data_IF_529867940599
#
_entry.id   IF_529867940599
#
_cell.length_a   1.000
_cell.length_b   1.000
_cell.length_c   1.000
_cell.angle_alpha   90.00
_cell.angle_beta   90.00
_cell.angle_gamma   90.00
#
_symmetry.space_group_name_H-M   'P 1'
#
loop_
_entity.id
_entity.type
_entity.pdbx_description
1 polymer ?
#
# COMPACT_ATOMS: atom_id res chain seq x y z
N UNK A 1 59.93 57.77 -16.82
CA UNK A 1 58.70 57.37 -17.87
C UNK A 1 58.96 56.05 -18.07
N UNK A 2 58.23 55.22 -17.45
CA UNK A 2 56.96 54.00 -18.40
C UNK A 2 56.84 52.61 -17.11
N UNK A 3 55.44 53.43 -16.41
CA UNK A 3 54.18 52.93 -15.91
C UNK A 3 54.89 51.22 -15.22
N UNK A 4 54.57 51.08 -13.82
CA UNK A 4 54.45 50.05 -13.41
C UNK A 4 53.10 50.35 -13.37
N UNK A 5 52.68 48.80 -13.58
CA UNK A 5 51.14 48.50 -13.97
C UNK A 5 50.35 47.92 -12.37
N UNK A 6 49.92 48.92 -11.70
CA UNK A 6 48.84 48.24 -10.33
C UNK A 6 47.96 47.28 -10.97
N UNK A 7 47.96 46.47 -11.10
CA UNK A 7 46.55 45.19 -11.10
C UNK A 7 46.05 45.30 -9.54
N UNK A 8 44.87 45.94 -9.61
CA UNK A 8 43.82 45.37 -8.56
C UNK A 8 43.27 44.51 -8.71
N UNK A 9 44.00 43.24 -8.52
CA UNK A 9 43.28 42.02 -8.02
C UNK A 9 42.09 42.08 -6.89
N UNK A 10 40.71 43.01 -7.58
CA UNK A 10 39.42 42.46 -6.47
C UNK A 10 39.27 40.89 -6.65
N UNK A 11 39.64 39.86 -5.35
CA UNK A 11 39.01 38.73 -5.24
C UNK A 11 37.54 38.99 -5.43
N UNK A 12 37.07 38.41 -6.48
CA UNK A 12 35.10 38.29 -6.19
C UNK A 12 35.17 37.20 -4.39
N UNK A 13 35.17 37.52 -3.60
CA UNK A 13 34.39 36.91 -2.93
C UNK A 13 33.89 35.64 -3.41
N UNK A 14 34.25 33.98 -2.72
CA UNK A 14 33.44 33.02 -3.12
C UNK A 14 32.26 32.99 -2.10
N UNK A 15 31.50 33.37 -2.44
CA UNK A 15 29.73 33.12 -1.90
C UNK A 15 30.01 31.34 -1.61
N UNK A 16 30.83 30.69 -0.85
CA UNK A 16 29.98 29.20 -0.16
C UNK A 16 28.50 29.26 0.48
N UNK A 17 28.09 29.19 -0.72
CA UNK A 17 26.83 28.53 -0.06
C UNK A 17 26.58 27.08 0.56
N UNK A 18 27.52 27.07 1.59
CA UNK A 18 26.94 26.00 2.57
C UNK A 18 25.70 25.17 2.03
N UNK A 19 25.83 24.47 1.40
CA UNK A 19 24.34 23.45 1.59
C UNK A 19 25.00 22.08 2.75
N UNK A 20 24.14 21.89 3.31
CA UNK A 20 24.43 20.68 4.54
C UNK A 20 24.10 19.43 3.52
N UNK A 21 25.82 19.14 3.54
CA UNK A 21 26.30 17.76 2.45
C UNK A 21 25.69 16.38 3.24
N UNK A 22 24.50 16.19 3.13
CA UNK A 22 23.74 14.70 3.83
C UNK A 22 23.49 13.99 2.46
N UNK A 23 24.05 13.14 2.17
CA UNK A 23 23.94 12.84 0.57
C UNK A 23 23.37 11.35 0.75
N UNK A 24 23.81 10.39 1.47
CA UNK A 24 23.17 9.38 1.58
C UNK A 24 23.77 9.50 3.23
N UNK A 25 22.66 8.77 4.64
CA UNK A 25 22.45 8.48 5.43
C UNK A 25 21.69 7.25 6.53
N UNK A 26 21.47 7.08 7.47
CA UNK A 26 21.19 6.36 8.23
C UNK A 26 19.59 7.35 8.86
N UNK A 27 18.80 7.13 8.81
CA UNK A 27 17.43 7.98 9.16
C UNK A 27 17.40 7.89 10.85
N UNK A 28 16.40 8.70 11.42
CA UNK A 28 16.41 8.84 13.14
C UNK A 28 16.08 7.18 13.98
N UNK A 29 15.60 6.94 12.66
CA UNK A 29 14.39 5.04 13.14
C UNK A 29 16.02 4.05 13.07
N UNK A 30 17.05 4.44 12.69
CA UNK A 30 17.81 3.50 12.33
C UNK A 30 18.07 2.30 11.55
N UNK A 31 17.06 2.26 10.97
CA UNK A 31 16.84 1.67 9.56
C UNK A 31 16.66 1.93 8.23
N UNK A 32 15.93 3.17 8.00
CA UNK A 32 15.67 3.66 6.83
C UNK A 32 16.89 4.36 6.59
N UNK A 33 17.40 4.24 4.91
CA UNK A 33 18.30 4.76 4.37
C UNK A 33 17.68 5.92 3.70
N UNK A 34 18.20 7.03 3.34
CA UNK A 34 17.62 8.49 2.79
C UNK A 34 18.83 9.03 2.36
N UNK A 35 19.17 9.40 1.14
CA UNK A 35 19.72 10.33 0.22
C UNK A 35 18.79 11.29 -0.70
N UNK A 36 18.22 12.02 -0.52
CA UNK A 36 16.99 13.26 -0.94
C UNK A 36 17.70 14.10 -1.71
N UNK A 37 19.28 14.66 -1.46
CA UNK A 37 20.50 15.85 -1.90
C UNK A 37 21.50 14.91 -2.55
N UNK A 38 21.66 13.46 -2.86
CA UNK A 38 22.59 12.75 -3.31
C UNK A 38 22.09 12.58 -5.34
N UNK A 39 22.89 12.41 -5.98
CA UNK A 39 22.77 11.99 -7.55
C UNK A 39 22.48 10.51 -7.52
N UNK A 40 22.10 9.95 -8.42
CA UNK A 40 21.59 8.74 -8.98
C UNK A 40 22.96 7.63 -9.28
N UNK A 41 23.21 6.96 -8.62
CA UNK A 41 24.22 5.93 -8.66
C UNK A 41 25.29 6.58 -7.74
N UNK A 42 25.39 7.23 -6.74
CA UNK A 42 25.91 7.47 -5.72
C UNK A 42 26.23 6.43 -4.36
N UNK A 43 27.37 6.40 -3.93
CA UNK A 43 27.90 5.42 -2.87
C UNK A 43 27.85 5.98 -1.73
N UNK A 44 27.49 5.35 -0.83
CA UNK A 44 28.30 5.18 0.64
C UNK A 44 28.13 4.18 1.44
N UNK A 45 29.07 3.83 2.65
CA UNK A 45 29.30 2.95 3.47
C UNK A 45 28.30 3.26 4.45
N UNK A 46 27.90 2.74 5.19
CA UNK A 46 27.08 2.96 6.31
C UNK A 46 27.20 1.22 7.08
N UNK A 47 27.37 1.38 8.39
CA UNK A 47 27.51 0.53 9.28
C UNK A 47 27.70 -0.75 8.41
N UNK A 48 29.32 -0.79 7.92
CA UNK A 48 30.09 -2.07 6.85
C UNK A 48 29.02 -2.77 5.49
N UNK A 49 27.73 -1.75 5.17
CA UNK A 49 27.04 -2.31 3.82
C UNK A 49 27.27 -0.74 3.16
N UNK A 50 27.52 -1.13 1.90
CA UNK A 50 27.35 -0.24 0.59
C UNK A 50 26.18 0.26 -0.02
N UNK A 51 25.49 1.18 0.67
CA UNK A 51 24.04 1.63 -0.49
C UNK A 51 24.44 2.74 -1.37
N UNK A 52 23.85 1.93 -2.34
CA UNK A 52 23.81 2.89 -3.84
C UNK A 52 22.45 3.42 -4.46
N UNK A 53 22.37 4.85 -4.80
CA UNK A 53 20.85 5.70 -5.09
C UNK A 53 20.53 5.11 -6.08
N UNK A 54 19.36 4.33 -6.06
CA UNK A 54 18.84 4.37 -7.41
C UNK A 54 17.55 5.06 -8.21
N UNK A 55 17.15 4.90 -9.02
CA UNK A 55 15.47 5.64 -9.68
C UNK A 55 15.14 4.39 -9.85
N UNK A 56 13.78 4.30 -10.34
CA UNK A 56 12.52 3.36 -10.73
C UNK A 56 13.08 2.35 -11.58
N UNK A 57 13.92 3.09 -12.42
CA UNK A 57 14.29 2.45 -14.04
C UNK A 57 15.36 1.55 -13.51
N UNK A 58 16.36 1.51 -12.70
CA UNK A 58 17.63 1.25 -12.41
C UNK A 58 16.77 0.08 -11.02
N UNK A 59 16.11 0.82 -10.39
CA UNK A 59 15.73 -0.86 -9.28
C UNK A 59 14.97 -1.71 -10.19
N UNK A 60 13.90 -1.67 -10.97
CA UNK A 60 13.16 -2.51 -12.09
C UNK A 60 14.40 -3.59 -12.45
N UNK A 61 15.14 -2.78 -12.70
CA UNK A 61 16.12 -3.56 -14.03
C UNK A 61 17.41 -4.51 -12.84
N UNK A 62 17.07 -4.28 -12.09
CA UNK A 62 18.19 -4.99 -10.65
C UNK A 62 17.06 -6.19 -10.12
N UNK A 63 15.89 -5.44 -10.08
CA UNK A 63 14.85 -7.25 -9.73
C UNK A 63 14.97 -8.00 -10.76
N UNK A 64 14.67 -7.69 -12.13
CA UNK A 64 14.84 -7.99 -13.64
C UNK A 64 15.66 -9.38 -13.09
N UNK A 65 17.16 -8.86 -12.81
CA UNK A 65 18.33 -9.37 -13.38
C UNK A 65 18.71 -10.52 -11.98
N UNK A 66 17.51 -10.43 -11.02
CA UNK A 66 17.77 -10.99 -9.86
C UNK A 66 18.85 -10.52 -8.62
N UNK A 67 19.42 -9.06 -9.19
CA UNK A 67 20.04 -8.79 -8.02
C UNK A 67 20.17 -8.44 -6.81
N UNK A 68 21.01 -8.55 -5.81
CA UNK A 68 20.09 -7.91 -4.25
C UNK A 68 20.22 -6.08 -4.45
N UNK A 69 19.19 -6.11 -3.81
CA UNK A 69 18.40 -4.58 -3.32
C UNK A 69 18.27 -4.32 -2.32
N UNK A 70 18.81 -4.81 -1.00
CA UNK A 70 19.31 -4.66 0.23
C UNK A 70 19.90 -3.48 0.29
N UNK A 71 20.59 -3.07 -0.45
CA UNK A 71 21.99 -1.99 0.23
C UNK A 71 21.44 -1.06 -0.67
N UNK A 72 20.50 -0.51 -0.58
CA UNK A 72 19.86 0.65 -2.34
C UNK A 72 19.10 1.89 -1.34
N UNK A 73 19.52 2.66 -1.80
CA UNK A 73 18.36 4.22 -1.39
C UNK A 73 17.61 4.82 -2.58
N UNK A 74 15.92 4.96 -2.00
CA UNK A 74 15.50 4.74 -3.16
C UNK A 74 14.49 6.22 -3.08
N UNK A 75 14.88 6.84 -2.34
CA UNK A 75 14.18 8.45 -1.40
C UNK A 75 14.08 8.64 -2.70
N UNK A 76 14.37 8.65 -4.18
CA UNK A 76 13.67 9.65 -5.37
C UNK A 76 13.16 8.96 -5.85
N UNK A 77 12.28 7.64 -5.52
CA UNK A 77 11.37 6.99 -6.12
C UNK A 77 9.96 7.22 -5.63
N UNK A 78 8.99 8.51 -6.91
CA UNK A 78 7.79 8.53 -5.84
C UNK A 78 6.69 7.53 -6.74
N UNK A 79 6.77 6.45 -7.25
CA UNK A 79 6.09 5.70 -7.64
C UNK A 79 6.83 4.23 -8.05
N UNK A 80 6.33 3.36 -7.64
CA UNK A 80 6.56 1.84 -7.04
C UNK A 80 5.94 0.99 -7.61
N UNK A 81 5.02 1.47 -9.23
CA UNK A 81 3.98 0.97 -9.10
C UNK A 81 4.61 -0.23 -10.15
N UNK A 82 4.18 -1.96 -9.76
CA UNK A 82 4.92 -2.87 -10.25
C UNK A 82 5.96 -4.03 -9.86
N UNK A 83 7.02 -2.71 -9.25
CA UNK A 83 8.03 -2.77 -9.21
C UNK A 83 8.87 -4.52 -8.44
N UNK A 84 8.03 -5.06 -7.74
CA UNK A 84 8.47 -6.44 -7.40
C UNK A 84 7.80 -7.41 -7.78
N UNK A 85 6.00 -6.85 -7.91
CA UNK A 85 5.34 -7.56 -8.75
C UNK A 85 5.25 -8.16 -10.31
N UNK A 86 4.44 -9.57 -10.45
CA UNK A 86 4.78 -9.68 -11.83
C UNK A 86 4.29 -9.02 -12.90
N UNK A 87 3.88 -7.49 -13.06
CA UNK A 87 3.39 -6.44 -14.08
C UNK A 87 4.14 -6.41 -14.99
N UNK A 88 6.39 -6.95 -14.80
CA UNK A 88 7.01 -6.97 -15.94
C UNK A 88 7.22 -8.23 -16.51
N UNK A 89 6.97 -9.58 -15.70
CA UNK A 89 7.21 -10.74 -15.91
C UNK A 89 7.95 -10.73 -14.92
N UNK A 90 8.06 -10.68 -13.52
CA UNK A 90 9.16 -10.06 -12.92
C UNK A 90 8.43 -11.62 -11.98
N UNK A 91 9.90 -12.23 -10.96
CA UNK A 91 9.86 -13.54 -10.58
C UNK A 91 8.73 -13.30 -9.27
N UNK A 92 8.03 -14.42 -9.05
CA UNK A 92 6.67 -14.65 -7.99
C UNK A 92 7.17 -14.79 -6.73
N UNK A 93 9.11 -15.49 -6.87
CA UNK A 93 9.34 -15.99 -5.50
C UNK A 93 10.49 -14.44 -4.23
N UNK A 94 10.62 -13.69 -5.14
CA UNK A 94 11.21 -12.30 -4.52
C UNK A 94 10.31 -12.15 -3.00
N UNK A 95 11.82 -12.13 -1.99
CA UNK A 95 11.80 -12.00 -0.63
C UNK A 95 13.12 -11.32 0.06
N UNK A 96 14.01 -10.82 -0.52
CA UNK A 96 14.67 -9.71 -0.35
C UNK A 96 14.83 -9.03 0.61
N UNK A 97 15.51 -8.92 1.96
CA UNK A 97 14.83 -7.63 2.47
C UNK A 97 15.21 -6.22 2.27
N UNK A 98 14.16 -5.65 2.64
CA UNK A 98 13.82 -3.95 1.86
C UNK A 98 13.73 -2.84 2.95
N UNK A 99 13.60 -3.28 4.33
CA UNK A 99 13.10 -2.25 5.58
C UNK A 99 13.93 -1.50 5.34
N UNK A 100 15.19 -1.48 4.52
CA UNK A 100 15.85 0.14 4.52
C UNK A 100 15.40 1.29 3.50
N UNK A 101 14.60 0.49 3.16
CA UNK A 101 13.79 1.34 1.78
C UNK A 101 13.33 2.69 2.01
N UNK A 102 13.25 4.14 2.20
CA UNK A 102 12.90 4.93 2.24
C UNK A 102 11.84 5.11 1.17
N UNK A 103 10.42 4.72 1.72
CA UNK A 103 9.18 5.32 1.07
C UNK A 103 8.44 6.48 1.39
N UNK A 104 8.78 7.46 1.86
CA UNK A 104 8.31 8.73 2.24
C UNK A 104 8.06 9.18 1.24
N UNK A 105 8.57 9.22 -0.08
CA UNK A 105 8.29 9.91 -1.31
C UNK A 105 7.44 9.32 -2.21
N UNK A 106 6.85 8.13 -1.97
CA UNK A 106 6.51 6.90 -2.75
C UNK A 106 4.66 7.81 -2.26
N UNK A 107 3.99 7.78 -3.68
CA UNK A 107 3.22 8.10 -3.85
C UNK A 107 1.91 7.01 -4.30
N UNK A 108 2.74 6.17 -4.91
CA UNK A 108 2.11 5.25 -6.01
C UNK A 108 2.23 3.51 -5.06
N UNK A 109 2.07 2.66 -4.97
CA UNK A 109 1.95 1.52 -4.44
C UNK A 109 1.51 0.36 -5.40
N UNK A 110 0.75 0.53 -6.14
CA UNK A 110 0.05 -0.51 -7.02
C UNK A 110 0.92 -1.75 -7.42
N UNK A 111 0.10 -2.36 -7.05
CA UNK A 111 0.83 -3.80 -7.60
C UNK A 111 1.76 -4.33 -7.35
N UNK A 112 2.53 -3.04 -6.42
CA UNK A 112 4.27 -3.17 -5.55
C UNK A 112 4.50 -4.82 -5.15
N UNK A 113 3.83 -5.55 -5.18
CA UNK A 113 3.78 -7.03 -4.84
C UNK A 113 2.85 -8.48 -5.21
N UNK A 114 2.42 -7.75 -6.18
CA UNK A 114 1.44 -8.70 -6.97
C UNK A 114 2.07 -10.17 -7.32
N UNK A 115 1.52 -10.93 -7.23
CA UNK A 115 1.85 -12.10 -7.18
C UNK A 115 2.66 -12.47 -6.46
N UNK A 116 3.52 -11.60 -5.87
CA UNK A 116 4.97 -11.77 -5.20
C UNK A 116 4.93 -12.91 -3.69
N UNK A 117 4.20 -14.14 -4.35
CA UNK A 117 3.61 -15.16 -3.46
C UNK A 117 4.18 -15.88 -2.22
N UNK A 118 5.85 -15.45 -2.14
CA UNK A 118 6.97 -15.86 -1.22
C UNK A 118 6.88 -14.53 -0.31
N UNK A 119 6.69 -13.24 -0.76
CA UNK A 119 7.09 -11.89 -0.45
C UNK A 119 6.24 -12.40 1.10
N UNK A 120 7.61 -11.82 2.52
CA UNK A 120 7.19 -11.87 4.05
C UNK A 120 8.05 -11.13 4.46
N UNK A 121 8.25 -10.21 3.54
CA UNK A 121 9.45 -9.28 4.87
C UNK A 121 9.12 -8.14 5.60
N UNK A 122 9.49 -7.81 6.55
CA UNK A 122 9.30 -6.53 7.24
C UNK A 122 9.49 -5.34 6.95
N UNK A 123 8.42 -4.73 6.48
CA UNK A 123 7.83 -3.20 6.25
C UNK A 123 7.62 -2.43 7.09
N UNK A 124 7.10 -2.89 8.27
CA UNK A 124 6.52 -2.26 9.27
C UNK A 124 6.65 -0.17 9.26
N UNK A 125 8.21 -0.34 8.82
CA UNK A 125 8.63 1.04 8.96
C UNK A 125 8.97 2.19 7.91
N UNK A 126 8.03 1.23 6.80
CA UNK A 126 7.58 2.39 5.64
C UNK A 126 6.92 3.78 5.58
N UNK A 127 7.21 5.02 5.30
CA UNK A 127 6.41 5.78 5.35
C UNK A 127 5.16 6.00 4.25
N UNK A 128 4.37 5.64 5.09
CA UNK A 128 3.02 6.09 3.67
C UNK A 128 2.26 7.14 3.92
N UNK A 129 2.80 7.95 4.68
CA UNK A 129 1.96 9.25 4.47
C UNK A 129 1.46 9.69 3.05
N UNK A 130 2.61 10.22 2.16
CA UNK A 130 2.21 10.28 0.49
C UNK A 130 1.74 9.36 -0.61
N UNK A 131 1.37 8.18 0.29
CA UNK A 131 0.63 7.28 -0.98
C UNK A 131 -0.66 7.55 -1.16
N UNK A 132 -1.16 7.71 -2.26
CA UNK A 132 -2.52 7.85 -2.64
C UNK A 132 -3.33 6.85 -3.27
N UNK A 133 -2.54 5.80 -4.06
CA UNK A 133 -2.74 4.30 -4.22
C UNK A 133 -2.26 3.07 -3.68
N UNK A 134 -2.64 2.12 -3.11
CA UNK A 134 -2.03 0.79 -2.70
C UNK A 134 -3.23 -0.32 -4.12
N UNK A 135 -3.31 -0.26 -4.72
CA UNK A 135 -4.35 -1.34 -5.58
C UNK A 135 -3.54 -2.30 -5.85
N UNK A 136 -4.62 -3.44 -6.08
CA UNK A 136 -3.14 -4.50 -5.78
C UNK A 136 -1.77 -4.67 -5.51
N UNK A 137 -1.81 -4.03 -4.13
CA UNK A 137 -0.52 -4.31 -3.79
C UNK A 137 -0.09 -5.71 -3.16
N UNK A 138 -0.98 -6.55 -2.56
CA UNK A 138 -0.21 -7.57 -2.13
C UNK A 138 -1.43 -8.49 -2.79
N UNK A 139 -2.03 -8.67 -3.89
CA UNK A 139 -2.95 -9.20 -4.87
C UNK A 139 -1.98 -10.46 -5.30
N UNK A 140 -2.11 -12.04 -4.23
CA UNK A 140 -1.42 -13.18 -4.43
C UNK A 140 -0.49 -12.81 -3.61
N UNK A 141 -0.04 -12.39 -2.52
CA UNK A 141 1.31 -12.17 -2.25
C UNK A 141 0.69 -13.78 -1.41
N UNK A 142 0.48 -14.44 -1.62
CA UNK A 142 0.37 -15.87 -0.52
C UNK A 142 0.57 -16.11 0.88
N UNK A 143 1.97 -15.86 0.96
CA UNK A 143 2.99 -15.77 2.04
C UNK A 143 2.82 -14.46 3.27
N UNK A 144 2.48 -13.82 2.45
CA UNK A 144 2.79 -12.07 3.46
C UNK A 144 1.66 -11.79 4.50
N UNK A 145 2.07 -11.53 5.72
CA UNK A 145 1.53 -11.40 7.25
C UNK A 145 2.46 -10.69 8.21
N UNK A 146 3.25 -9.74 7.68
CA UNK A 146 3.61 -8.88 8.21
C UNK A 146 3.03 -7.67 9.32
N UNK A 147 3.10 -7.09 10.18
CA UNK A 147 2.64 -6.18 10.75
C UNK A 147 2.58 -4.77 9.78
N UNK A 148 1.68 -4.35 9.52
CA UNK A 148 1.26 -3.00 9.06
C UNK A 148 0.28 -1.73 9.34
N UNK A 149 -0.16 -2.56 11.00
CA UNK A 149 -0.88 -1.91 11.93
C UNK A 149 -0.22 -0.17 11.74
N UNK A 150 0.72 -0.42 11.34
CA UNK A 150 1.06 1.21 12.13
C UNK A 150 1.32 2.39 11.12
N UNK A 151 1.19 1.55 9.44
CA UNK A 151 1.08 2.43 8.21
C UNK A 151 -0.25 4.02 8.45
N UNK A 152 0.09 4.81 7.72
CA UNK A 152 -0.38 5.98 7.91
C UNK A 152 -1.32 5.78 5.93
N UNK A 153 -2.39 5.67 6.31
CA UNK A 153 -3.64 5.19 5.00
C UNK A 153 -4.37 6.40 5.07
N UNK A 154 -4.39 7.75 5.68
CA UNK A 154 -5.39 8.63 5.53
C UNK A 154 -5.74 9.56 4.03
N UNK A 155 -4.14 9.44 3.42
CA UNK A 155 -4.24 10.00 1.97
C UNK A 155 -4.46 8.84 1.08
N UNK A 156 -4.79 7.79 1.23
CA UNK A 156 -4.97 6.48 0.10
C UNK A 156 -6.42 6.59 -0.51
N UNK A 157 -6.80 6.71 -1.36
CA UNK A 157 -7.89 6.99 -2.24
C UNK A 157 -8.57 5.59 -2.56
N UNK A 158 -7.48 4.75 -2.88
CA UNK A 158 -7.72 3.12 -3.60
C UNK A 158 -7.14 2.69 -3.00
N UNK A 159 -7.62 1.13 -2.69
CA UNK A 159 -7.47 -0.03 -2.02
C UNK A 159 -7.93 -1.33 -2.67
N UNK A 160 -8.25 -0.96 -3.88
CA UNK A 160 -9.16 -1.87 -4.69
C UNK A 160 -7.75 -3.31 -5.17
N UNK A 161 -8.19 -4.65 -4.76
CA UNK A 161 -7.59 -5.84 -4.90
C UNK A 161 -6.12 -5.86 -3.97
N UNK A 162 -6.03 -4.80 -2.87
CA UNK A 162 -4.86 -5.00 -2.08
C UNK A 162 -4.49 -6.43 -1.38
N UNK A 163 -5.55 -6.94 -1.25
CA UNK A 163 -4.72 -8.47 -0.27
C UNK A 163 -5.81 -9.22 -0.80
N UNK A 164 -6.32 -9.06 -1.91
CA UNK A 164 -6.71 -10.43 -2.97
C UNK A 164 -5.83 -11.34 -3.56
N UNK A 165 -6.43 -13.04 -2.55
CA UNK A 165 -5.51 -13.48 -2.96
C UNK A 165 -4.38 -14.09 -1.71
N UNK A 166 -4.04 -13.07 -0.75
CA UNK A 166 -3.31 -12.90 0.40
C UNK A 166 -3.76 -13.92 1.67
N UNK A 167 -3.34 -15.27 1.02
CA UNK A 167 -4.10 -16.23 1.64
C UNK A 167 -3.76 -16.02 3.66
N UNK A 168 -2.85 -16.11 3.46
CA UNK A 168 -1.66 -16.17 4.94
C UNK A 168 -2.44 -14.76 5.89
N UNK A 169 -2.47 -13.44 5.42
CA UNK A 169 -2.59 -11.97 5.94
C UNK A 169 -3.42 -12.15 7.00
N UNK A 170 -3.39 -12.00 8.08
CA UNK A 170 -4.24 -11.85 9.03
C UNK A 170 -3.97 -10.76 10.40
N UNK A 171 -3.09 -9.58 10.14
CA UNK A 171 -2.62 -8.52 11.07
C UNK A 171 -3.27 -7.55 10.84
N UNK A 172 -3.59 -7.02 12.82
CA UNK A 172 -4.35 -5.90 12.81
C UNK A 172 -4.24 -4.64 11.92
N UNK A 173 -5.08 -4.31 11.38
CA UNK A 173 -5.29 -2.96 10.50
C UNK A 173 -6.68 -2.13 11.01
N UNK A 174 -6.74 -2.27 12.38
CA UNK A 174 -8.43 -1.31 12.62
C UNK A 174 -7.84 -0.20 13.02
N UNK A 175 -6.36 0.38 13.23
CA UNK A 175 -6.03 1.82 13.41
C UNK A 175 -5.69 2.31 11.74
N UNK A 176 -5.94 1.66 10.88
CA UNK A 176 -6.16 2.59 9.08
C UNK A 176 -7.12 3.77 9.24
N UNK A 177 -6.98 4.80 9.01
CA UNK A 177 -8.10 5.73 7.64
C UNK A 177 -8.04 5.54 6.87
N UNK A 178 -9.38 5.20 6.53
CA UNK A 178 -10.17 4.55 5.38
C UNK A 178 -11.11 5.83 4.35
N UNK A 179 -10.84 7.00 5.67
CA UNK A 179 -12.20 7.99 5.10
C UNK A 179 -12.07 8.65 4.00
N UNK A 180 -10.99 8.51 3.14
CA UNK A 180 -10.71 9.25 2.04
C UNK A 180 -10.65 8.09 0.91
N UNK A 181 -11.06 6.79 1.36
CA UNK A 181 -11.14 5.60 0.43
C UNK A 181 -12.16 5.58 -0.39
N UNK A 182 -12.28 5.59 -2.04
CA UNK A 182 -13.20 5.67 -2.76
C UNK A 182 -13.61 4.04 -3.32
N UNK A 183 -12.66 3.29 -3.67
CA UNK A 183 -12.72 2.06 -3.98
C UNK A 183 -11.93 0.53 -2.96
N UNK A 184 -12.41 -0.04 -2.82
CA UNK A 184 -12.47 -1.30 -1.94
C UNK A 184 -12.58 -2.73 -2.60
N UNK A 185 -13.08 -2.49 -3.98
CA UNK A 185 -13.61 -3.03 -4.82
C UNK A 185 -12.27 -4.32 -4.62
N UNK A 186 -12.40 -6.11 -4.31
CA UNK A 186 -12.27 -7.30 -4.12
C UNK A 186 -10.80 -6.97 -2.72
N UNK A 187 -11.24 -6.10 -2.15
CA UNK A 187 -10.06 -5.80 -1.25
C UNK A 187 -9.34 -6.93 -0.05
N UNK A 188 -10.21 -8.00 -0.10
CA UNK A 188 -9.91 -9.14 0.54
C UNK A 188 -10.58 -10.49 -0.36
N UNK A 189 -11.11 -10.11 -1.26
CA UNK A 189 -11.41 -11.45 -2.10
C UNK A 189 -10.45 -12.64 -1.55
N UNK A 190 -10.55 -13.62 -1.71
CA UNK A 190 -9.95 -15.05 -1.42
C UNK A 190 -8.87 -14.91 -0.49
N UNK A 191 -8.70 -13.96 0.57
CA UNK A 191 -7.80 -13.44 1.15
C UNK A 191 -8.31 -14.68 2.90
N UNK A 192 -8.06 -15.75 2.79
CA UNK A 192 -9.15 -16.56 3.69
C UNK A 192 -8.81 -16.93 4.52
N UNK A 193 -7.89 -16.65 5.19
CA UNK A 193 -7.66 -16.21 7.04
C UNK A 193 -8.02 -14.55 8.08
N UNK A 194 -7.91 -14.09 6.98
CA UNK A 194 -8.15 -12.50 6.98
C UNK A 194 -10.06 -12.96 8.18
N UNK A 195 -9.81 -12.17 9.48
CA UNK A 195 -10.81 -12.12 10.01
C UNK A 195 -10.52 -11.18 11.06
N UNK A 196 -9.96 -9.53 10.77
CA UNK A 196 -9.49 -9.07 11.80
C UNK A 196 -10.46 -7.52 11.98
N UNK A 197 -10.56 -6.93 13.30
CA UNK A 197 -11.70 -6.34 13.57
C UNK A 197 -11.47 -5.11 12.87
N UNK A 198 -12.65 -4.64 11.89
CA UNK A 198 -12.43 -3.40 10.92
C UNK A 198 -13.70 -2.75 10.97
N UNK A 199 -14.54 -3.10 12.24
CA UNK A 199 -15.60 -1.91 12.04
C UNK A 199 -15.38 -0.69 12.52
N UNK A 200 -14.32 0.15 13.04
CA UNK A 200 -14.31 1.46 12.89
C UNK A 200 -13.86 1.92 11.90
N UNK A 201 -13.85 1.49 10.54
CA UNK A 201 -13.62 2.06 9.22
C UNK A 201 -14.65 2.57 8.75
N UNK A 202 -13.62 4.24 8.59
CA UNK A 202 -14.58 5.49 8.03
C UNK A 202 -14.69 4.44 6.22
N UNK A 203 -16.04 4.40 5.98
CA UNK A 203 -16.62 4.00 4.38
C UNK A 203 -17.54 4.99 4.12
N UNK A 204 -17.80 6.42 4.55
CA UNK A 204 -18.52 7.18 3.90
C UNK A 204 -18.51 7.58 2.52
N UNK A 205 -17.24 7.63 2.70
CA UNK A 205 -16.66 8.12 0.79
C UNK A 205 -16.98 6.77 -0.21
N UNK A 206 -17.16 5.54 0.36
CA UNK A 206 -16.54 4.37 -0.65
C UNK A 206 -17.92 4.26 -1.75
N UNK A 207 -17.41 3.98 -2.69
CA UNK A 207 -18.75 3.87 -3.79
C UNK A 207 -18.51 2.33 -4.11
N UNK A 208 -17.30 1.81 -4.21
CA UNK A 208 -17.54 0.21 -5.19
C UNK A 208 -17.04 -0.46 -3.54
N UNK A 209 -18.06 -1.28 -3.53
CA UNK A 209 -17.64 -2.72 -2.17
C UNK A 209 -17.67 -4.18 -3.11
N UNK A 210 -17.72 -4.13 -4.45
CA UNK A 210 -17.46 -5.33 -5.12
C UNK A 210 -16.43 -6.19 -4.48
N UNK A 211 -17.09 -7.80 -3.91
CA UNK A 211 -16.21 -8.80 -3.90
C UNK A 211 -15.39 -8.54 -2.40
N UNK A 212 -15.29 -7.57 -1.55
CA UNK A 212 -14.45 -7.00 -0.51
C UNK A 212 -14.40 -8.08 0.13
N UNK A 213 -15.36 -9.12 0.84
CA UNK A 213 -14.68 -10.44 1.47
C UNK A 213 -14.84 -11.25 0.39
N UNK A 214 -15.52 -11.93 -0.50
CA UNK A 214 -15.65 -12.83 -1.52
C UNK A 214 -14.71 -13.81 -1.31
N UNK A 215 -15.52 -14.83 -0.93
CA UNK A 215 -14.46 -16.30 -0.42
C UNK A 215 -13.59 -15.87 0.31
N UNK A 216 -13.18 -15.26 1.48
CA UNK A 216 -12.63 -14.82 2.24
C UNK A 216 -13.23 -15.65 3.99
N UNK A 217 -13.01 -17.24 4.14
CA UNK A 217 -13.79 -18.14 4.68
C UNK A 217 -14.04 -17.70 6.14
N UNK A 218 -13.01 -16.91 6.56
CA UNK A 218 -12.83 -17.06 8.12
C UNK A 218 -13.21 -15.32 8.35
N UNK A 219 -13.96 -14.57 7.60
CA UNK A 219 -14.02 -13.34 8.33
C UNK A 219 -15.77 -13.70 8.39
N UNK A 220 -15.71 -13.00 9.83
CA UNK A 220 -17.00 -13.04 10.98
C UNK A 220 -17.04 -11.55 11.39
N UNK A 221 -16.21 -10.34 11.10
CA UNK A 221 -16.35 -9.26 12.02
C UNK A 221 -17.50 -8.53 11.62
N UNK A 222 -17.90 -7.51 12.98
CA UNK A 222 -18.92 -7.05 12.67
C UNK A 222 -18.70 -5.53 11.41
N UNK A 223 -19.33 -5.56 10.89
CA UNK A 223 -19.35 -4.80 9.37
C UNK A 223 -20.69 -3.77 9.66
N UNK A 224 -21.73 -4.32 10.82
CA UNK A 224 -23.28 -3.50 10.54
C UNK A 224 -23.26 -2.38 10.88
N UNK A 225 -22.08 -1.53 11.03
CA UNK A 225 -22.12 0.04 11.62
C UNK A 225 -21.26 0.85 10.31
N UNK A 226 -21.17 0.06 8.84
CA UNK A 226 -19.92 0.84 7.84
C UNK A 226 -21.56 2.08 7.27
N UNK A 227 -20.56 2.90 6.78
CA UNK A 227 -21.66 3.75 5.95
C UNK A 227 -21.97 3.92 4.38
N UNK A 228 -23.36 3.18 4.43
CA UNK A 228 -23.08 2.51 2.87
C UNK A 228 -23.88 3.37 1.90
N UNK A 229 -24.04 4.86 2.28
CA UNK A 229 -25.09 6.00 1.70
C UNK A 229 -24.43 5.93 0.52
N UNK A 230 -23.20 5.96 0.04
CA UNK A 230 -22.74 6.45 -1.42
C UNK A 230 -22.31 5.29 -2.28
N UNK A 231 -22.08 4.14 -1.57
CA UNK A 231 -22.10 2.63 -2.43
C UNK A 231 -23.08 2.57 -3.56
N UNK A 232 -22.29 1.81 -4.74
CA UNK A 232 -23.37 2.35 -6.09
C UNK A 232 -23.06 0.34 -6.24
N UNK A 233 -21.72 -0.28 -6.22
CA UNK A 233 -21.67 -1.57 -6.23
C UNK A 233 -21.30 -2.26 -4.76
N UNK A 234 -22.07 -3.48 -4.46
CA UNK A 234 -21.80 -4.25 -3.39
C UNK A 234 -21.82 -5.94 -4.14
N UNK A 235 -21.35 -6.23 -5.31
CA UNK A 235 -21.83 -7.25 -5.85
C UNK A 235 -20.70 -8.18 -5.02
N UNK A 236 -21.08 -9.35 -4.83
CA UNK A 236 -20.66 -10.65 -4.35
C UNK A 236 -19.63 -10.08 -3.35
N UNK A 237 -20.30 -9.36 -2.28
CA UNK A 237 -19.28 -8.85 -1.37
C UNK A 237 -19.03 -9.79 -0.17
N UNK A 238 -19.77 -11.13 0.21
CA UNK A 238 -19.85 -11.78 0.91
C UNK A 238 -19.71 -13.07 0.68
N UNK A 239 -19.75 -13.34 -1.08
CA UNK A 239 -20.28 -14.56 -1.47
C UNK A 239 -18.94 -15.57 -1.01
N UNK A 240 -19.35 -16.56 -0.34
CA UNK A 240 -18.35 -17.48 0.01
C UNK A 240 -17.45 -16.95 1.36
N UNK A 241 -18.05 -15.92 1.96
CA UNK A 241 -17.24 -16.15 3.26
C UNK A 241 -17.97 -16.99 3.87
N UNK A 242 -17.75 -17.84 4.24
CA UNK A 242 -18.37 -19.51 5.05
C UNK A 242 -18.76 -19.36 6.25
N UNK A 243 -17.72 -18.37 7.36
CA UNK A 243 -18.16 -18.41 8.89
C UNK A 243 -18.64 -16.94 8.69
N UNK A 244 -19.05 -15.75 7.54
CA UNK A 244 -19.93 -14.72 8.06
C UNK A 244 -21.25 -14.73 8.24
N UNK A 245 -21.69 -14.22 9.57
CA UNK A 245 -23.48 -14.33 10.19
C UNK A 245 -23.65 -13.05 10.59
N UNK A 246 -23.40 -12.19 10.40
CA UNK A 246 -23.43 -10.74 10.85
C UNK A 246 -25.07 -10.16 10.41
N UNK A 247 -25.70 -9.49 11.35
CA UNK A 247 -26.54 -8.84 11.03
C UNK A 247 -26.77 -7.70 9.99
N UNK A 248 -26.72 -7.31 8.73
CA UNK A 248 -25.91 -6.17 8.59
C UNK A 248 -28.01 -5.23 7.71
N UNK A 249 -28.94 -6.12 8.59
CA UNK A 249 -30.37 -4.97 8.02
C UNK A 249 -30.50 -3.56 8.65
N UNK A 250 -29.19 -3.45 9.53
CA UNK A 250 -28.82 -1.71 9.71
C UNK A 250 -28.50 -1.07 8.56
N UNK A 251 -27.78 -1.77 7.46
CA UNK A 251 -26.84 -1.19 6.36
C UNK A 251 -28.04 -0.70 5.01
N UNK A 252 -28.23 0.54 5.06
CA UNK A 252 -28.83 1.42 3.69
C UNK A 252 -28.50 1.86 2.86
N UNK A 253 -28.83 0.98 1.25
CA UNK A 253 -27.67 1.38 0.41
C UNK A 253 -28.92 1.88 -1.04
N UNK A 254 -29.15 2.78 -0.54
CA UNK A 254 -30.21 3.42 -1.72
C UNK A 254 -30.04 3.81 -3.32
N UNK A 255 -28.47 3.68 -3.58
CA UNK A 255 -27.76 3.71 -4.97
C UNK A 255 -28.27 2.19 -5.42
N UNK A 256 -28.24 0.94 -5.00
CA UNK A 256 -28.62 -0.61 -5.26
C UNK A 256 -30.23 -0.67 -5.13
N UNK A 257 -30.96 -0.53 -6.36
CA UNK A 257 -32.38 -1.04 -6.38
C UNK A 257 -32.57 -2.52 -6.39
N UNK A 258 -31.47 -3.35 -7.04
CA UNK A 258 -31.57 -4.86 -6.83
C UNK A 258 -30.81 -5.66 -6.26
N UNK A 259 -31.59 -6.34 -5.12
CA UNK A 259 -30.40 -7.11 -4.28
C UNK A 259 -29.45 -7.77 -4.98
N UNK A 260 -28.26 -7.88 -4.73
CA UNK A 260 -27.39 -8.51 -5.56
C UNK A 260 -27.40 -10.42 -5.30
N UNK A 261 -26.75 -11.30 -6.16
CA UNK A 261 -27.32 -12.39 -5.78
C UNK A 261 -26.53 -12.76 -4.51
N UNK A 262 -25.74 -12.72 -4.16
CA UNK A 262 -25.45 -13.49 -2.62
C UNK A 262 -25.89 -13.19 -1.18
N UNK A 263 -27.11 -11.70 -1.79
CA UNK A 263 -28.04 -12.18 -0.92
C UNK A 263 -29.32 -12.30 -0.57
N UNK A 264 -29.31 -13.27 -2.05
CA UNK A 264 -30.70 -14.23 -2.48
C UNK A 264 -30.33 -15.71 -1.78
N UNK A 265 -31.70 -16.21 -1.15
CA UNK A 265 -31.63 -17.45 -0.61
C UNK A 265 -31.68 -18.58 -1.49
N UNK A 266 -30.47 -18.39 -2.35
CA UNK A 266 -30.19 -19.79 -3.38
C UNK A 266 -28.71 -19.72 -2.98
N UNK A 267 -28.24 -19.14 -2.42
CA UNK A 267 -26.51 -18.90 -2.52
C UNK A 267 -25.82 -19.24 -1.11
N UNK A 268 -26.08 -18.48 -0.09
CA UNK A 268 -25.29 -18.54 1.04
C UNK A 268 -25.86 -19.17 1.91
N UNK A 269 -26.89 -19.63 2.33
CA UNK A 269 -27.45 -19.93 3.98
C UNK A 269 -27.31 -18.66 4.86
N UNK A 270 -27.50 -17.38 4.27
CA UNK A 270 -27.53 -15.90 4.87
C UNK A 270 -28.89 -15.79 5.23
N UNK A 271 -29.74 -15.53 6.31
CA UNK A 271 -30.34 -15.27 6.69
C UNK A 271 -31.52 -13.92 5.88
N UNK A 272 -32.73 -14.04 5.48
CA UNK A 272 -33.14 -13.28 4.92
C UNK A 272 -33.07 -11.95 5.94
N UNK A 273 -33.68 -11.87 7.01
CA UNK A 273 -33.53 -10.83 7.81
C UNK A 273 -32.54 -10.31 8.19
N UNK A 274 -31.05 -10.26 7.83
CA UNK A 274 -29.73 -9.71 8.03
C UNK A 274 -29.12 -8.90 6.59
N UNK A 275 -30.15 -9.08 5.87
CA UNK A 275 -29.41 -8.59 4.89
C UNK A 275 -29.87 -7.22 4.39
N UNK A 276 -29.25 -6.49 3.75
CA UNK A 276 -29.06 -4.86 3.93
C UNK A 276 -30.46 -4.49 2.87
N UNK A 277 -30.98 -3.16 3.79
CA UNK A 277 -32.01 -2.34 2.95
C UNK A 277 -31.17 -1.79 1.13
N UNK A 278 -32.40 -2.34 0.64
CA UNK A 278 -32.00 -1.72 -0.90
C UNK A 278 -32.60 -0.61 -1.57
N UNK A 279 -32.50 0.21 -2.14
CA UNK A 279 -32.75 0.97 -3.16
C UNK A 279 -33.90 2.27 -2.26
N UNK A 280 -34.20 1.92 -1.04
CA UNK A 280 -35.22 2.98 -0.33
C UNK A 280 -34.94 2.40 1.10
N UNK A 281 -34.57 3.49 2.17
CA UNK A 281 -34.07 3.21 3.05
C UNK A 281 -35.74 4.00 4.27
N UNK A 282 -35.82 3.29 5.18
CA UNK A 282 -36.98 4.18 6.22
C UNK A 282 -36.73 5.01 6.92
#
# INVERSE_FOLDING_TARGET
MKNLFFLILFSLEIFSQNKPLISIYLDDNNITIKCENAEIGDKKKINGKIYTVVNKSILVNMIKKKNDVSCICISKVKDLTGVIGNYYGIETNFNQDISSWDTSNVINMTGLFGQASKFNQDISYWDTSNVRSMENMFLGAISFNQNIGGWDTASVTSMSGMFNGAISFNQDISGWDTSSVVNMESMFDSASRFNQNISNWDTSSVKNMCRIFNGATKFNQDISGWNTKNVSNMDKMIRGASEFKIDLSRLCVESIITTPDQFTTETTNYPREYIPKWGTCP
#
